data_IF_882245141072
#
_entry.id   IF_882245141072
#
_cell.length_a   1.000
_cell.length_b   1.000
_cell.length_c   1.000
_cell.angle_alpha   90.00
_cell.angle_beta   90.00
_cell.angle_gamma   90.00
#
_symmetry.space_group_name_H-M   'P 1'
#
loop_
_entity.id
_entity.type
_entity.pdbx_description
1 polymer ?
#
# COMPACT_ATOMS: atom_id res chain seq x y z
N UNK A 1 -16.33 -36.69 -10.05
CA UNK A 1 -16.40 -36.54 -8.81
C UNK A 1 -16.86 -34.97 -8.48
N UNK A 2 -17.79 -34.55 -7.71
CA UNK A 2 -17.50 -33.18 -7.16
C UNK A 2 -16.91 -32.70 -6.08
N UNK A 3 -15.53 -31.80 -6.78
CA UNK A 3 -14.40 -31.17 -5.73
C UNK A 3 -15.33 -31.25 -4.48
N UNK A 4 -14.82 -31.96 -3.67
CA UNK A 4 -15.85 -31.63 -2.14
C UNK A 4 -15.19 -30.26 -1.31
N UNK A 5 -15.80 -29.03 -1.50
CA UNK A 5 -15.78 -27.91 -1.16
C UNK A 5 -15.99 -28.24 0.39
N UNK A 6 -14.73 -27.81 0.50
CA UNK A 6 -14.19 -28.34 2.03
C UNK A 6 -14.34 -26.91 2.76
N UNK A 7 -14.83 -25.83 2.51
CA UNK A 7 -15.22 -24.77 3.00
C UNK A 7 -16.55 -24.16 2.90
N UNK A 8 -17.28 -23.24 3.41
CA UNK A 8 -18.24 -22.95 3.59
C UNK A 8 -17.80 -21.46 4.32
N UNK A 9 -18.31 -20.34 3.11
CA UNK A 9 -18.52 -19.09 4.02
C UNK A 9 -20.30 -18.49 4.25
N UNK A 10 -20.15 -17.75 4.79
CA UNK A 10 -21.70 -16.78 5.07
C UNK A 10 -21.69 -15.27 4.61
N UNK A 11 -22.70 -14.64 4.20
CA UNK A 11 -22.64 -13.48 3.67
C UNK A 11 -23.56 -13.07 5.22
N UNK A 12 -23.19 -11.65 5.91
CA UNK A 12 -24.12 -11.51 7.12
C UNK A 12 -24.05 -9.56 6.95
N UNK A 13 -24.95 -9.27 7.12
CA UNK A 13 -25.02 -7.75 7.04
C UNK A 13 -25.81 -7.42 8.57
N UNK A 14 -25.08 -5.98 8.81
CA UNK A 14 -26.25 -5.49 9.93
C UNK A 14 -28.01 -5.52 9.75
N UNK A 15 -28.30 -5.66 8.31
CA UNK A 15 -29.80 -5.42 8.57
C UNK A 15 -30.44 -7.19 9.13
N UNK A 16 -29.70 -8.15 9.35
CA UNK A 16 -30.19 -9.07 9.50
C UNK A 16 -29.77 -9.47 11.24
N UNK A 17 -29.03 -8.41 11.90
CA UNK A 17 -28.56 -8.58 13.00
C UNK A 17 -29.58 -7.77 14.13
N UNK A 18 -30.12 -8.48 14.71
CA UNK A 18 -31.33 -8.33 16.07
C UNK A 18 -30.14 -7.30 17.14
N UNK A 19 -28.92 -6.84 17.22
CA UNK A 19 -28.25 -6.10 18.12
C UNK A 19 -28.57 -4.62 17.29
N UNK A 20 -29.05 -4.44 15.82
CA UNK A 20 -29.12 -3.54 15.63
C UNK A 20 -30.32 -2.81 14.81
N UNK A 21 -30.84 -1.65 15.35
CA UNK A 21 -32.30 -0.98 15.13
C UNK A 21 -32.15 -0.46 13.64
N UNK A 22 -32.88 -0.80 12.73
CA UNK A 22 -33.12 -0.27 11.30
C UNK A 22 -33.11 1.19 10.90
N UNK A 23 -34.08 1.83 12.34
CA UNK A 23 -33.58 2.88 12.40
C UNK A 23 -32.38 3.79 12.00
N UNK A 24 -32.07 3.24 12.82
CA UNK A 24 -29.97 3.67 13.24
C UNK A 24 -29.14 3.55 11.93
N UNK A 25 -29.53 2.55 11.02
CA UNK A 25 -28.70 1.62 10.35
C UNK A 25 -29.30 2.61 8.81
N UNK A 26 -30.17 2.93 8.91
CA UNK A 26 -31.06 4.00 7.77
C UNK A 26 -30.43 5.40 8.01
N UNK A 27 -30.35 5.42 9.58
CA UNK A 27 -29.65 7.33 9.16
C UNK A 27 -27.99 6.96 9.26
N UNK A 28 -27.07 6.40 9.60
CA UNK A 28 -26.36 6.32 9.09
C UNK A 28 -26.06 6.01 7.73
N UNK A 29 -26.64 5.45 6.67
CA UNK A 29 -26.52 5.53 5.55
C UNK A 29 -27.01 6.98 4.98
N UNK A 30 -27.84 7.64 5.57
CA UNK A 30 -28.45 8.88 4.79
C UNK A 30 -27.10 9.62 5.17
N UNK A 31 -26.89 9.99 6.24
CA UNK A 31 -25.40 11.27 6.63
C UNK A 31 -24.46 10.65 5.45
N UNK A 32 -23.99 9.63 5.49
CA UNK A 32 -22.74 9.22 4.57
C UNK A 32 -22.93 9.48 3.23
N UNK A 33 -24.30 9.06 2.84
CA UNK A 33 -25.14 9.64 1.35
C UNK A 33 -24.76 11.30 1.88
N UNK A 34 -25.45 12.09 2.30
CA UNK A 34 -25.41 13.21 2.43
C UNK A 34 -23.99 13.92 2.21
N UNK A 35 -23.02 13.04 2.79
CA UNK A 35 -21.53 13.21 3.09
C UNK A 35 -21.18 13.79 1.42
N UNK A 36 -21.71 12.70 0.85
CA UNK A 36 -20.95 12.16 -0.79
C UNK A 36 -21.26 13.69 -1.48
N UNK A 37 -22.58 13.64 -1.47
CA UNK A 37 -23.72 14.27 -2.28
C UNK A 37 -23.15 15.92 -2.17
N UNK A 38 -22.76 16.22 -0.70
CA UNK A 38 -22.17 17.38 -0.42
C UNK A 38 -21.14 17.91 -0.87
N UNK A 39 -19.79 16.78 -0.73
CA UNK A 39 -18.34 16.96 -0.26
C UNK A 39 -17.62 16.03 -1.10
N UNK A 40 -18.12 15.15 -2.05
CA UNK A 40 -18.04 14.63 -2.96
C UNK A 40 -16.69 13.66 -2.31
N UNK A 41 -17.22 13.13 -0.72
CA UNK A 41 -16.22 12.46 0.31
C UNK A 41 -17.22 11.22 0.10
N UNK A 42 -16.25 10.21 -0.35
CA UNK A 42 -17.11 8.66 0.11
C UNK A 42 -16.87 8.10 0.93
N UNK A 43 -16.11 8.55 1.38
CA UNK A 43 -15.01 7.64 3.05
C UNK A 43 -16.33 7.06 4.20
N UNK A 44 -17.18 7.69 4.67
CA UNK A 44 -18.86 7.60 5.35
C UNK A 44 -18.97 5.98 4.67
N UNK A 45 -19.50 6.15 3.20
CA UNK A 45 -20.61 5.14 2.61
C UNK A 45 -19.46 4.01 2.20
N UNK A 46 -17.96 4.30 1.94
CA UNK A 46 -17.45 3.04 1.88
C UNK A 46 -17.55 2.33 3.07
N UNK A 47 -17.36 2.99 4.32
CA UNK A 47 -17.40 2.83 5.73
C UNK A 47 -18.64 1.69 5.85
N UNK A 48 -19.77 2.30 5.42
CA UNK A 48 -20.71 1.93 6.17
C UNK A 48 -21.12 0.27 4.99
N UNK A 49 -20.47 0.39 3.36
CA UNK A 49 -20.96 -0.62 2.65
C UNK A 49 -20.05 -1.79 3.29
N UNK A 50 -18.80 -1.41 3.72
CA UNK A 50 -17.73 -2.28 3.85
C UNK A 50 -18.20 -3.31 5.23
N UNK A 51 -18.62 -2.46 6.14
CA UNK A 51 -19.37 -2.67 7.55
C UNK A 51 -20.80 -3.12 7.90
N UNK A 52 -21.55 -1.88 7.41
CA UNK A 52 -22.72 -2.58 7.74
C UNK A 52 -23.75 -3.41 6.48
N UNK A 53 -23.12 -3.46 5.45
CA UNK A 53 -23.74 -4.64 4.08
C UNK A 53 -22.89 -5.45 4.22
N UNK A 54 -21.40 -5.14 4.93
CA UNK A 54 -20.22 -6.59 5.03
C UNK A 54 -19.99 -7.00 2.99
N UNK A 55 -20.09 -5.93 2.63
CA UNK A 55 -19.78 -5.91 0.88
C UNK A 55 -18.70 -5.07 0.86
N UNK A 56 -17.67 -6.01 -0.54
CA UNK A 56 -16.76 -5.28 -1.03
C UNK A 56 -16.69 -4.20 -1.39
N UNK A 57 -16.65 -2.79 -0.89
CA UNK A 57 -16.84 -1.33 -2.09
C UNK A 57 -16.08 -1.11 -3.51
N UNK A 58 -16.83 -1.28 -4.07
CA UNK A 58 -16.15 -1.21 -5.62
C UNK A 58 -16.25 0.34 -5.89
N UNK A 59 -15.16 0.87 -6.23
CA UNK A 59 -14.86 2.00 -6.81
C UNK A 59 -15.56 2.26 -8.17
N UNK A 60 -17.09 2.54 -8.15
CA UNK A 60 -17.91 3.13 -9.19
C UNK A 60 -17.25 4.37 -9.93
N UNK A 61 -17.15 4.20 -11.19
CA UNK A 61 -16.93 5.26 -12.36
C UNK A 61 -16.68 6.53 -11.89
N UNK A 62 -17.29 7.11 -10.14
CA UNK A 62 -17.17 8.33 -10.13
C UNK A 62 -16.01 9.48 -10.53
N UNK A 63 -14.57 8.50 -9.88
CA UNK A 63 -13.94 8.91 -10.47
C UNK A 63 -13.06 8.97 -11.67
N UNK A 64 -13.55 9.83 -12.61
CA UNK A 64 -13.55 10.26 -14.16
C UNK A 64 -11.88 10.69 -14.19
N UNK A 65 -10.96 10.51 -12.77
CA UNK A 65 -9.99 10.46 -13.09
C UNK A 65 -9.04 9.30 -12.46
N UNK A 66 -9.90 8.28 -12.09
CA UNK A 66 -9.25 6.74 -11.95
C UNK A 66 -8.85 6.20 -12.99
N UNK A 67 -7.28 5.93 -12.96
CA UNK A 67 -6.66 5.71 -13.69
C UNK A 67 -6.63 3.87 -14.27
N UNK A 68 -7.24 3.41 -15.35
CA UNK A 68 -7.39 2.50 -15.41
C UNK A 68 -5.99 1.34 -15.40
N UNK A 69 -5.95 -0.24 -14.86
CA UNK A 69 -4.91 -1.07 -15.08
C UNK A 69 -3.94 -0.77 -16.09
N UNK A 70 -4.99 -0.68 -17.56
CA UNK A 70 -4.38 -0.66 -18.87
C UNK A 70 -3.72 0.66 -19.42
N UNK A 71 -3.96 1.80 -18.46
CA UNK A 71 -3.20 3.68 -18.59
C UNK A 71 -2.19 3.43 -17.60
N UNK A 72 -2.48 2.67 -16.71
CA UNK A 72 -1.12 2.35 -16.15
C UNK A 72 0.11 1.56 -16.54
N UNK A 73 -0.45 0.38 -17.52
CA UNK A 73 0.47 -0.52 -17.93
C UNK A 73 1.38 0.35 -18.86
N UNK A 74 0.54 1.85 -19.75
CA UNK A 74 0.94 1.98 -20.79
C UNK A 74 2.01 3.25 -20.41
N UNK A 75 2.23 3.45 -18.98
CA UNK A 75 3.02 4.39 -18.56
C UNK A 75 4.37 3.74 -18.30
N UNK A 76 4.20 2.30 -18.04
CA UNK A 76 5.34 1.77 -17.89
C UNK A 76 6.61 2.33 -18.81
N UNK A 77 7.77 2.74 -18.17
CA UNK A 77 9.26 3.11 -19.03
C UNK A 77 9.71 2.11 -18.90
N UNK A 78 10.92 1.97 -20.06
CA UNK A 78 11.71 0.45 -20.25
C UNK A 78 12.66 1.47 -20.37
N UNK A 79 14.09 1.23 -19.39
CA UNK A 79 14.65 1.66 -19.32
C UNK A 79 16.38 0.61 -19.06
N UNK A 80 16.83 1.02 -19.63
CA UNK A 80 18.42 -0.70 -19.48
C UNK A 80 19.51 0.18 -18.17
N UNK A 81 19.42 0.66 -17.47
CA UNK A 81 19.87 1.01 -16.04
C UNK A 81 19.10 0.72 -14.96
N UNK A 82 19.75 0.92 -13.46
CA UNK A 82 18.95 0.52 -12.55
C UNK A 82 18.22 1.54 -12.46
N UNK A 83 18.32 3.21 -13.14
CA UNK A 83 17.47 4.04 -12.73
C UNK A 83 17.65 4.88 -13.98
N UNK A 84 16.61 5.92 -13.98
CA UNK A 84 16.51 6.46 -15.40
C UNK A 84 16.79 8.01 -15.44
N UNK A 85 17.40 8.97 -16.16
CA UNK A 85 18.13 9.35 -16.47
C UNK A 85 17.54 11.20 -15.36
N UNK A 86 16.29 11.09 -15.45
CA UNK A 86 15.84 12.32 -14.60
C UNK A 86 16.25 12.06 -13.49
N UNK A 87 16.26 11.14 -12.46
CA UNK A 87 16.16 10.97 -11.37
C UNK A 87 17.71 11.98 -10.99
N UNK A 88 17.14 12.78 -9.30
CA UNK A 88 18.54 13.59 -8.84
C UNK A 88 18.70 12.75 -7.42
N UNK A 89 17.71 12.21 -7.13
CA UNK A 89 17.53 11.27 -5.47
C UNK A 89 16.96 10.15 -5.44
N UNK A 90 17.42 9.17 -4.64
CA UNK A 90 16.73 7.64 -4.42
C UNK A 90 16.25 8.06 -2.78
N UNK A 91 15.20 7.47 -2.56
CA UNK A 91 14.61 7.29 -1.49
C UNK A 91 14.21 5.95 -0.84
N UNK A 92 14.60 5.81 0.13
CA UNK A 92 13.36 4.17 0.41
C UNK A 92 12.63 4.20 1.48
N UNK A 93 11.35 2.92 1.63
CA UNK A 93 10.27 3.14 2.25
C UNK A 93 10.24 1.69 3.05
N UNK A 94 10.44 1.70 4.27
CA UNK A 94 10.23 0.15 4.63
C UNK A 94 9.44 -0.49 5.99
N UNK A 95 8.38 -1.30 5.26
CA UNK A 95 7.27 -1.69 5.65
C UNK A 95 7.92 -3.07 6.88
N UNK A 96 7.78 -2.77 7.65
CA UNK A 96 8.30 -4.06 8.80
C UNK A 96 6.97 -4.74 9.10
N UNK A 97 7.09 -6.02 8.75
CA UNK A 97 6.28 -7.51 8.98
C UNK A 97 6.55 -8.28 10.05
N UNK A 98 6.41 -9.41 10.28
CA UNK A 98 6.59 -10.48 11.26
C UNK A 98 7.46 -10.88 10.75
N UNK A 99 7.63 -11.08 9.72
CA UNK A 99 8.65 -12.46 9.15
C UNK A 99 9.72 -11.29 8.43
N UNK A 100 9.99 -10.36 7.82
CA UNK A 100 10.34 -9.65 6.45
C UNK A 100 10.36 -7.97 6.81
N UNK A 101 11.12 -7.61 6.37
CA UNK A 101 11.27 -6.19 5.65
C UNK A 101 10.88 -6.41 4.02
N UNK A 102 9.37 -5.04 3.80
CA UNK A 102 9.16 -4.65 2.50
C UNK A 102 9.55 -3.46 2.10
N UNK A 103 10.60 -3.58 1.31
CA UNK A 103 11.68 -2.21 0.98
C UNK A 103 11.19 -1.77 -0.63
N UNK A 104 11.01 -0.63 -0.50
CA UNK A 104 10.82 0.27 -1.86
C UNK A 104 11.54 1.41 -2.14
N UNK A 105 12.19 1.27 -3.23
CA UNK A 105 12.98 2.33 -3.54
C UNK A 105 11.99 3.07 -4.64
N UNK A 106 12.41 4.15 -4.05
CA UNK A 106 11.99 5.44 -5.48
C UNK A 106 12.76 6.82 -5.76
N UNK A 107 13.22 6.59 -6.76
CA UNK A 107 13.46 7.78 -7.43
C UNK A 107 12.73 9.14 -7.88
N UNK A 108 13.69 10.51 -7.64
CA UNK A 108 12.78 11.77 -7.87
C UNK A 108 13.40 12.38 -8.54
N UNK A 109 13.16 13.38 -9.06
CA UNK A 109 13.27 14.62 -10.01
C UNK A 109 12.92 15.88 -8.86
N UNK A 110 12.91 17.26 -9.92
CA UNK A 110 12.74 18.62 -9.34
C UNK A 110 11.43 19.03 -9.05
N UNK A 111 10.29 18.03 -9.92
CA UNK A 111 9.26 18.61 -10.44
C UNK A 111 8.09 17.41 -9.69
N UNK A 112 8.66 16.98 -8.52
CA UNK A 112 8.17 15.82 -8.19
C UNK A 112 7.76 14.45 -8.33
N UNK A 113 8.36 14.54 -10.08
CA UNK A 113 7.96 13.44 -10.63
C UNK A 113 8.94 12.37 -10.52
N UNK A 114 8.18 10.67 -10.04
CA UNK A 114 8.94 9.91 -9.34
C UNK A 114 8.76 8.65 -10.16
N UNK A 115 9.86 7.39 -10.06
CA UNK A 115 9.45 6.80 -10.51
C UNK A 115 9.90 5.56 -9.36
N UNK A 116 9.09 4.04 -9.45
CA UNK A 116 9.34 2.87 -8.65
C UNK A 116 10.50 2.90 -9.24
N UNK A 117 12.05 2.31 -8.72
CA UNK A 117 13.00 1.90 -8.97
C UNK A 117 13.00 0.29 -8.52
N UNK A 118 12.56 -0.17 -7.71
CA UNK A 118 13.13 -1.42 -6.85
C UNK A 118 12.28 -1.60 -5.80
N UNK A 119 11.57 -2.82 -5.65
CA UNK A 119 10.77 -3.60 -4.48
C UNK A 119 11.66 -4.97 -4.29
N UNK A 120 11.90 -5.10 -3.04
CA UNK A 120 12.51 -6.53 -2.32
C UNK A 120 11.82 -6.22 -1.28
N UNK A 121 11.83 -7.94 -0.82
CA UNK A 121 11.64 -8.76 0.56
C UNK A 121 12.36 -8.85 0.92
N UNK A 122 12.89 -8.64 2.24
CA UNK A 122 14.22 -8.77 3.30
C UNK A 122 13.37 -10.28 4.33
N UNK A 123 13.53 -11.51 3.87
CA UNK A 123 13.24 -12.40 5.19
C UNK A 123 14.09 -13.16 6.44
N UNK A 124 13.24 -12.60 7.14
CA UNK A 124 14.32 -13.40 8.41
C UNK A 124 13.56 -12.91 9.92
N UNK A 125 13.85 -13.65 11.08
CA UNK A 125 13.54 -13.23 12.20
C UNK A 125 13.86 -12.20 12.69
N UNK A 126 13.02 -11.13 12.58
CA UNK A 126 13.21 -9.65 13.11
C UNK A 126 13.86 -9.89 14.55
N UNK A 127 13.57 -10.85 15.40
CA UNK A 127 13.97 -10.81 16.80
C UNK A 127 15.70 -10.65 16.72
N UNK A 128 16.23 -11.58 15.40
CA UNK A 128 17.82 -11.58 15.79
C UNK A 128 18.15 -10.32 14.92
N UNK A 129 19.77 -10.01 15.13
CA UNK A 129 20.46 -8.88 14.21
C UNK A 129 20.89 -9.55 12.56
N UNK A 130 21.01 -10.46 12.33
CA UNK A 130 21.30 -10.68 11.08
C UNK A 130 20.55 -10.08 10.11
N UNK A 131 19.48 -10.01 10.10
CA UNK A 131 18.03 -9.71 8.98
C UNK A 131 18.01 -8.32 8.97
N UNK A 132 18.14 -7.36 10.20
CA UNK A 132 18.53 -6.08 10.25
C UNK A 132 19.63 -5.72 9.78
N UNK A 133 21.20 -6.79 9.35
CA UNK A 133 22.44 -6.01 9.10
C UNK A 133 22.17 -6.51 7.45
N UNK A 134 21.43 -7.23 7.04
CA UNK A 134 20.58 -7.71 6.06
C UNK A 134 19.81 -6.25 5.19
N UNK A 135 19.33 -5.57 6.14
CA UNK A 135 18.60 -4.60 5.96
C UNK A 135 19.69 -3.04 5.53
N UNK A 136 20.68 -3.08 6.05
CA UNK A 136 21.64 -2.00 6.24
C UNK A 136 22.58 -2.20 5.10
N UNK A 137 22.96 -3.37 4.67
CA UNK A 137 23.63 -3.99 3.97
C UNK A 137 22.87 -3.16 2.58
N UNK A 138 21.93 -3.56 2.32
CA UNK A 138 20.89 -2.92 1.24
C UNK A 138 20.77 -1.80 1.12
N UNK A 139 20.49 -1.07 1.87
CA UNK A 139 20.32 0.34 2.26
C UNK A 139 21.67 1.08 1.40
N UNK A 140 22.53 0.50 1.46
CA UNK A 140 24.10 0.79 1.26
C UNK A 140 24.25 0.33 0.09
N UNK A 141 23.14 0.14 -0.73
CA UNK A 141 23.61 -0.24 -2.33
C UNK A 141 23.63 0.63 -2.98
N UNK A 142 24.21 0.61 -4.27
CA UNK A 142 24.28 1.64 -5.32
C UNK A 142 23.82 1.43 -6.50
N UNK A 143 22.92 1.94 -7.12
CA UNK A 143 22.27 2.06 -8.33
C UNK A 143 23.16 2.99 -9.37
N UNK A 144 22.89 2.57 -10.64
CA UNK A 144 23.87 3.01 -11.67
C UNK A 144 22.62 3.79 -12.85
N UNK A 145 23.19 4.77 -13.40
CA UNK A 145 22.75 5.43 -14.71
C UNK A 145 23.20 4.24 -15.97
N UNK A 146 22.49 4.46 -16.86
CA UNK A 146 23.16 3.97 -18.28
C UNK A 146 24.34 4.93 -18.89
N UNK A 147 24.91 6.08 -18.29
CA UNK A 147 26.18 6.39 -18.71
C UNK A 147 27.41 6.23 -17.25
N UNK A 148 26.68 5.31 -16.57
CA UNK A 148 27.69 5.11 -15.32
C UNK A 148 27.81 6.10 -14.06
N UNK A 149 27.13 7.04 -13.94
CA UNK A 149 27.07 7.71 -12.92
C UNK A 149 26.08 6.93 -11.90
N UNK A 150 26.43 7.04 -10.57
CA UNK A 150 26.00 6.10 -9.69
C UNK A 150 24.93 6.94 -8.48
N UNK A 151 23.99 6.54 -8.16
CA UNK A 151 23.28 7.02 -6.76
C UNK A 151 23.11 6.05 -5.60
N UNK A 152 23.49 6.77 -4.22
CA UNK A 152 22.81 5.82 -3.33
C UNK A 152 21.45 6.29 -2.83
N UNK A 153 21.37 5.30 -2.12
CA UNK A 153 19.71 5.87 -1.41
C UNK A 153 19.84 7.48 -0.65
N UNK A 154 19.59 8.11 -0.25
CA UNK A 154 20.08 9.61 0.62
C UNK A 154 19.22 9.43 1.93
N UNK A 155 17.99 8.67 1.50
CA UNK A 155 17.19 8.83 2.67
C UNK A 155 15.97 7.63 3.17
N UNK A 156 15.71 7.39 3.89
CA UNK A 156 14.66 6.35 4.21
C UNK A 156 14.24 6.06 5.36
N UNK A 157 12.82 6.00 5.01
CA UNK A 157 11.93 6.14 6.08
C UNK A 157 11.53 4.25 6.69
N UNK A 158 10.85 4.48 7.69
CA UNK A 158 10.87 3.09 8.44
C UNK A 158 9.40 2.98 9.09
N UNK A 159 8.79 1.85 8.70
CA UNK A 159 7.06 1.58 10.09
C UNK A 159 7.70 1.09 10.99
N UNK A 160 7.27 2.30 12.30
CA UNK A 160 7.49 1.62 13.49
C UNK A 160 6.24 1.15 14.13
N UNK A 161 5.10 0.85 13.32
CA UNK A 161 3.30 0.64 13.68
C UNK A 161 3.23 -0.69 14.22
N UNK A 162 4.24 -1.78 14.39
CA UNK A 162 4.63 -3.23 14.19
C UNK A 162 4.75 -3.51 15.73
N UNK A 163 4.79 -5.34 15.91
CA UNK A 163 5.47 -5.83 16.89
C UNK A 163 6.62 -5.17 16.90
N UNK A 164 7.40 -5.06 16.22
CA UNK A 164 8.83 -4.33 16.63
C UNK A 164 9.44 -3.49 16.68
N UNK A 165 8.59 -2.42 16.90
CA UNK A 165 8.65 -1.15 17.55
C UNK A 165 9.67 -0.85 18.10
N UNK A 166 10.16 -1.44 19.65
CA UNK A 166 11.47 -1.13 20.53
C UNK A 166 12.37 -1.44 19.31
N UNK A 167 12.72 -2.82 19.03
CA UNK A 167 13.56 -3.33 17.65
C UNK A 167 14.09 -1.86 16.93
N UNK A 168 12.91 -1.60 16.34
CA UNK A 168 13.52 -0.51 15.00
C UNK A 168 13.87 0.88 15.19
N UNK A 169 13.55 1.50 16.98
CA UNK A 169 13.83 2.25 17.44
C UNK A 169 15.36 2.24 18.07
N UNK A 170 15.88 1.64 18.06
CA UNK A 170 17.81 0.67 18.35
C UNK A 170 18.00 0.51 17.40
N UNK A 171 17.79 0.32 16.17
CA UNK A 171 18.41 -0.13 15.08
C UNK A 171 18.87 1.16 14.51
#
# INVERSE_FOLDING_TARGET
HPERISHRSFHMNELGSPLCEWKDIIQSFKDAKARLDKYHDAEDLKVFVNTSLGECWEETEMDENATDEETLEKRAEHYSADIPGGVIVLTAAIDVQDNRFEVEVRGWARDYESWGIYKTEIYGELIKDEVWDELEDYLSTTFYFEDGRELNIAAFAIDTGGHFTNKTYKW
#
